data_IF_497027496034
#
_entry.id   IF_497027496034
#
_cell.length_a   1.000
_cell.length_b   1.000
_cell.length_c   1.000
_cell.angle_alpha   90.00
_cell.angle_beta   90.00
_cell.angle_gamma   90.00
#
_symmetry.space_group_name_H-M   'P 1'
#
loop_
_entity.id
_entity.type
_entity.pdbx_description
1 polymer ?
#
# COMPACT_ATOMS: atom_id res chain seq x y z
N UNK A 1 23.77 -17.97 -6.99
CA UNK A 1 22.83 -17.49 -7.23
C UNK A 1 22.98 -15.79 -6.78
N UNK A 2 22.76 -14.99 -7.39
CA UNK A 2 23.09 -13.39 -6.74
C UNK A 2 21.65 -13.51 -5.73
N UNK A 3 22.07 -13.23 -4.38
CA UNK A 3 21.39 -13.22 -3.08
C UNK A 3 20.69 -11.67 -2.94
N UNK A 4 19.75 -11.70 -3.13
CA UNK A 4 19.01 -9.89 -3.10
C UNK A 4 19.13 -10.26 -1.27
N UNK A 5 19.60 -8.41 -0.94
CA UNK A 5 19.76 -8.33 0.56
C UNK A 5 18.97 -7.36 0.85
N UNK A 6 18.32 -7.97 1.20
CA UNK A 6 17.07 -6.57 1.74
C UNK A 6 17.20 -5.64 2.53
N UNK A 7 16.66 -4.29 2.13
CA UNK A 7 16.79 -2.97 3.05
C UNK A 7 15.82 -1.94 2.62
N UNK A 8 15.33 -1.92 3.42
CA UNK A 8 13.56 -0.50 4.03
C UNK A 8 13.91 -0.29 5.01
N UNK A 9 14.10 0.51 5.17
CA UNK A 9 14.27 1.68 6.24
C UNK A 9 12.87 2.54 6.61
N UNK A 10 12.30 3.21 5.13
CA UNK A 10 11.65 4.18 5.34
C UNK A 10 10.32 4.28 3.58
N UNK A 11 9.67 4.98 3.85
CA UNK A 11 8.75 5.08 2.82
C UNK A 11 9.46 5.56 1.58
N UNK A 12 10.46 6.75 1.63
CA UNK A 12 10.94 7.79 0.93
C UNK A 12 12.44 7.60 0.33
N UNK A 13 13.37 6.79 0.56
CA UNK A 13 14.51 6.86 0.18
C UNK A 13 14.26 6.17 -1.05
N UNK A 14 15.54 6.43 -1.15
CA UNK A 14 16.11 5.98 -3.00
C UNK A 14 15.77 4.38 -2.98
N UNK A 15 14.52 4.35 -4.08
CA UNK A 15 14.33 3.09 -4.46
C UNK A 15 15.15 2.59 -5.62
N UNK A 16 15.68 0.58 -4.81
CA UNK A 16 16.74 -0.08 -5.71
C UNK A 16 15.84 -1.37 -6.31
N UNK A 17 15.49 -1.72 -5.58
CA UNK A 17 14.49 -2.79 -5.83
C UNK A 17 13.21 -3.05 -5.50
N UNK A 18 12.22 -3.44 -6.49
CA UNK A 18 10.45 -3.35 -6.04
C UNK A 18 9.99 -4.88 -6.62
N UNK A 19 8.95 -5.50 -6.10
CA UNK A 19 7.78 -5.72 -6.77
C UNK A 19 6.47 -4.94 -7.17
N UNK A 20 6.69 -4.78 -8.40
CA UNK A 20 5.35 -4.06 -8.71
C UNK A 20 4.08 -5.44 -9.43
N UNK A 21 3.06 -4.92 -9.25
CA UNK A 21 1.82 -5.94 -9.42
C UNK A 21 1.83 -6.58 -10.91
N UNK A 22 0.72 -7.01 -11.10
CA UNK A 22 0.63 -7.06 -13.19
C UNK A 22 -0.81 -7.52 -12.65
N UNK A 23 -1.51 -6.91 -13.81
CA UNK A 23 -2.53 -6.71 -14.67
C UNK A 23 -3.52 -7.81 -15.95
N UNK A 24 -1.86 -8.46 -16.40
CA UNK A 24 -2.28 -9.35 -17.44
C UNK A 24 -3.38 -10.28 -17.25
N UNK A 25 -3.58 -10.73 -16.30
CA UNK A 25 -4.79 -12.24 -15.82
C UNK A 25 -5.83 -11.75 -15.00
N UNK A 26 -6.28 -10.59 -14.72
CA UNK A 26 -6.99 -10.22 -13.32
C UNK A 26 -8.31 -10.74 -13.24
N UNK A 27 -8.69 -11.74 -14.32
CA UNK A 27 -9.84 -12.37 -14.08
C UNK A 27 -11.53 -11.85 -14.44
N UNK A 28 -12.45 -11.98 -14.82
CA UNK A 28 -13.82 -11.61 -15.18
C UNK A 28 -13.88 -10.67 -14.05
N UNK A 29 -15.08 -9.96 -14.77
CA UNK A 29 -15.89 -9.02 -13.38
C UNK A 29 -15.94 -9.79 -12.03
N UNK A 30 -14.90 -9.51 -10.89
CA UNK A 30 -16.36 -10.45 -9.57
C UNK A 30 -17.60 -10.34 -9.91
N UNK A 31 -18.32 -11.75 -8.69
CA UNK A 31 -19.56 -11.08 -8.54
C UNK A 31 -19.13 -10.62 -7.52
N UNK A 32 -20.88 -9.80 -7.08
CA UNK A 32 -21.01 -8.68 -5.99
C UNK A 32 -20.54 -9.40 -4.59
N UNK A 33 -20.36 -10.57 -4.54
CA UNK A 33 -20.77 -11.26 -3.21
C UNK A 33 -19.29 -11.33 -2.90
N UNK A 34 -18.16 -11.23 -3.60
CA UNK A 34 -16.73 -12.00 -3.90
C UNK A 34 -15.91 -10.40 -4.15
N UNK A 35 -16.75 -9.20 -3.89
CA UNK A 35 -15.69 -8.46 -3.70
C UNK A 35 -15.29 -7.87 -2.42
N UNK A 36 -13.66 -7.55 -2.40
CA UNK A 36 -13.33 -7.71 -1.26
C UNK A 36 -13.07 -6.36 -0.33
N UNK A 37 -13.63 -4.87 -1.35
CA UNK A 37 -14.13 -3.50 -0.84
C UNK A 37 -15.32 -2.81 -1.52
N UNK A 38 -15.48 -1.88 -0.70
CA UNK A 38 -16.89 -1.40 -1.00
C UNK A 38 -16.55 -0.61 -2.58
N UNK A 39 -15.80 -0.04 -3.24
CA UNK A 39 -15.70 0.62 -4.07
C UNK A 39 -15.41 -0.19 -5.02
N UNK A 40 -14.90 -1.20 -4.82
CA UNK A 40 -14.91 -2.22 -6.29
C UNK A 40 -16.79 -3.12 -6.01
N UNK A 41 -16.96 -3.00 -4.79
CA UNK A 41 -18.99 -3.12 -5.28
C UNK A 41 -19.19 -2.32 -5.90
N UNK A 42 -18.99 -0.69 -5.47
CA UNK A 42 -20.02 0.58 -6.19
C UNK A 42 -19.69 0.16 -7.95
N UNK A 43 -18.45 -0.15 -8.19
CA UNK A 43 -18.15 -0.02 -9.63
C UNK A 43 -18.73 -0.97 -10.36
N UNK A 44 -18.86 -2.78 -9.78
CA UNK A 44 -19.32 -3.65 -10.36
C UNK A 44 -20.81 -3.28 -10.40
N UNK A 45 -21.46 -2.63 -9.50
CA UNK A 45 -22.80 -2.01 -9.26
C UNK A 45 -23.56 -1.44 -10.43
N UNK A 46 -22.13 -0.23 -10.91
CA UNK A 46 -22.57 1.22 -11.47
C UNK A 46 -22.32 -0.10 -12.93
N UNK A 47 -21.69 -1.05 -13.08
CA UNK A 47 -21.12 -1.54 -14.81
C UNK A 47 -20.38 -0.73 -15.42
N UNK A 48 -19.37 -0.24 -13.99
CA UNK A 48 -18.31 0.60 -14.72
C UNK A 48 -16.76 -0.04 -14.03
N UNK A 49 -16.70 -1.33 -13.77
CA UNK A 49 -15.22 -2.27 -13.00
C UNK A 49 -14.18 -1.67 -14.37
N UNK A 50 -12.96 -1.65 -14.02
CA UNK A 50 -12.04 -1.68 -14.54
C UNK A 50 -11.59 -2.72 -15.80
N UNK A 51 -11.65 -2.41 -17.13
CA UNK A 51 -11.26 -3.83 -18.06
C UNK A 51 -9.04 -4.01 -17.99
N UNK A 52 -9.18 -4.90 -18.03
CA UNK A 52 -7.81 -6.10 -17.69
C UNK A 52 -7.11 -5.06 -18.86
N UNK A 53 -7.26 -4.58 -20.50
CA UNK A 53 -6.27 -3.75 -21.07
C UNK A 53 -6.10 -2.25 -20.52
N UNK A 54 -6.96 -1.83 -19.68
CA UNK A 54 -6.61 -0.11 -19.19
C UNK A 54 -5.77 -0.55 -18.38
N UNK A 55 -5.91 -1.39 -17.20
CA UNK A 55 -4.79 -1.66 -16.21
C UNK A 55 -4.00 -1.98 -16.31
N UNK A 56 -3.84 -2.85 -17.54
CA UNK A 56 -2.02 -3.39 -18.16
C UNK A 56 -1.80 -2.06 -18.56
N UNK A 57 -2.53 -0.99 -19.24
CA UNK A 57 -1.52 0.01 -19.56
C UNK A 57 -1.14 0.80 -18.89
N UNK A 58 -1.93 1.13 -17.59
CA UNK A 58 -1.10 1.83 -16.19
C UNK A 58 -0.43 1.39 -15.39
N UNK A 59 -0.32 -0.02 -15.86
CA UNK A 59 0.74 -0.51 -15.11
C UNK A 59 2.16 -0.28 -15.47
N UNK A 60 1.82 -0.81 -16.89
CA UNK A 60 3.32 -0.46 -17.44
C UNK A 60 3.90 1.01 -18.03
N UNK A 61 2.59 1.92 -17.60
CA UNK A 61 2.87 3.01 -17.26
C UNK A 61 4.05 3.27 -15.62
N UNK A 62 3.83 2.90 -14.82
CA UNK A 62 4.65 2.90 -13.67
C UNK A 62 6.43 1.84 -13.94
N UNK A 63 5.67 0.79 -14.73
CA UNK A 63 7.39 0.08 -15.22
C UNK A 63 8.02 1.16 -15.73
N UNK A 64 7.40 1.35 -16.94
CA UNK A 64 8.43 2.42 -17.88
C UNK A 64 9.39 3.98 -16.67
N UNK A 65 8.11 4.02 -15.72
CA UNK A 65 9.01 5.41 -14.95
C UNK A 65 10.31 4.42 -13.77
N UNK A 66 9.47 3.16 -13.51
CA UNK A 66 10.97 2.53 -13.10
C UNK A 66 12.47 2.44 -13.78
N UNK A 67 11.81 1.75 -15.21
CA UNK A 67 13.36 2.17 -16.18
C UNK A 67 13.87 3.13 -16.30
N UNK A 68 13.06 4.24 -16.28
CA UNK A 68 13.55 5.42 -16.23
C UNK A 68 14.83 6.32 -14.91
N UNK A 69 14.07 5.73 -14.04
CA UNK A 69 15.20 5.48 -12.82
C UNK A 69 16.12 4.48 -12.68
N UNK A 70 16.46 3.50 -13.35
CA UNK A 70 17.15 2.49 -13.12
C UNK A 70 16.54 1.61 -12.18
N UNK A 71 15.89 1.22 -11.53
CA UNK A 71 14.84 0.71 -10.41
C UNK A 71 14.55 -0.91 -11.12
N UNK A 72 15.75 -1.84 -10.36
CA UNK A 72 14.89 -2.94 -10.37
C UNK A 72 13.24 -3.55 -10.31
N UNK A 73 13.05 -4.08 -11.22
CA UNK A 73 11.47 -4.76 -10.92
C UNK A 73 11.13 -5.96 -10.63
N UNK A 74 11.07 -6.80 -9.98
CA UNK A 74 10.23 -8.09 -10.27
C UNK A 74 8.60 -8.15 -10.56
N UNK A 75 8.44 -8.93 -10.93
CA UNK A 75 7.27 -9.25 -11.30
C UNK A 75 6.49 -10.56 -10.60
N UNK A 76 5.01 -10.81 -10.03
CA UNK A 76 4.54 -11.50 -10.01
C UNK A 76 4.44 -13.04 -11.28
N UNK A 77 5.08 -14.52 -10.80
CA UNK A 77 4.37 -15.09 -11.67
C UNK A 77 3.12 -15.18 -11.95
N UNK A 78 2.90 -15.31 -13.17
CA UNK A 78 0.94 -14.89 -13.43
C UNK A 78 0.35 -16.21 -12.93
N UNK A 79 -0.41 -15.78 -12.49
CA UNK A 79 -1.47 -16.94 -12.38
C UNK A 79 -2.96 -16.44 -12.66
N UNK A 80 -3.59 -17.55 -13.57
CA UNK A 80 -4.96 -17.19 -14.41
C UNK A 80 -6.03 -17.21 -13.90
N UNK A 81 -6.42 -15.60 -13.72
CA UNK A 81 -7.67 -14.96 -13.92
C UNK A 81 -7.88 -15.00 -11.90
N UNK A 82 -6.67 -14.06 -11.56
CA UNK A 82 -6.14 -14.04 -10.29
C UNK A 82 -5.69 -12.73 -10.15
N UNK A 83 -6.70 -11.52 -9.66
CA UNK A 83 -5.92 -10.42 -9.33
C UNK A 83 -4.21 -10.16 -8.24
N UNK A 84 -3.81 -9.79 -9.16
CA UNK A 84 -2.27 -9.40 -8.53
C UNK A 84 -1.57 -8.51 -8.88
N UNK A 85 -2.81 -7.37 -8.91
CA UNK A 85 -2.19 -6.05 -8.99
C UNK A 85 -1.49 -5.63 -7.70
N UNK A 86 -2.24 -5.70 -6.54
CA UNK A 86 -1.74 -5.41 -5.39
C UNK A 86 -0.72 -6.03 -4.15
N UNK A 87 0.30 -6.17 -4.64
CA UNK A 87 1.82 -7.01 -4.21
C UNK A 87 1.65 -6.37 -2.65
N UNK A 88 1.46 -5.08 -2.63
CA UNK A 88 2.22 -4.43 -1.14
C UNK A 88 1.06 -5.31 0.20
N UNK A 89 -0.40 -5.91 -0.08
CA UNK A 89 -0.61 -6.61 0.98
C UNK A 89 -0.10 -8.11 1.35
N UNK A 90 0.44 -8.17 0.38
CA UNK A 90 0.70 -10.06 0.82
C UNK A 90 1.64 -9.99 1.13
N UNK A 91 2.76 -8.81 1.62
CA UNK A 91 3.85 -8.87 2.17
C UNK A 91 4.51 -7.67 2.72
N UNK A 92 5.75 -7.61 3.30
CA UNK A 92 6.69 -6.11 3.30
C UNK A 92 7.96 -6.04 4.13
N UNK A 93 9.00 -5.41 3.94
CA UNK A 93 9.89 -6.02 4.68
C UNK A 93 9.86 -4.52 5.34
N UNK A 94 10.88 -4.79 6.78
CA UNK A 94 11.24 -4.24 7.36
C UNK A 94 12.83 -4.52 8.08
N UNK A 95 13.62 -3.58 7.80
CA UNK A 95 14.94 -3.24 7.95
C UNK A 95 15.55 -4.10 6.61
N UNK A 96 15.97 -5.50 6.80
CA UNK A 96 16.54 -6.86 6.32
C UNK A 96 15.68 -7.80 6.18
N UNK A 97 14.25 -7.75 7.04
CA UNK A 97 13.68 -8.81 6.69
C UNK A 97 12.03 -8.29 6.28
N UNK A 98 11.91 -9.70 5.23
CA UNK A 98 10.43 -10.06 4.37
C UNK A 98 9.55 -10.34 5.62
N UNK A 99 8.34 -9.75 5.68
CA UNK A 99 7.29 -10.45 6.48
C UNK A 99 6.47 -10.74 5.41
N UNK A 100 6.05 -12.17 5.35
CA UNK A 100 4.77 -12.88 4.93
C UNK A 100 3.45 -12.23 5.03
N UNK A 101 2.63 -12.08 5.06
CA UNK A 101 1.41 -11.52 5.22
C UNK A 101 0.30 -12.45 5.62
N UNK A 102 -0.37 -12.79 6.47
CA UNK A 102 -1.50 -13.73 6.55
C UNK A 102 -2.82 -12.42 6.17
N UNK A 103 -2.72 -13.15 4.71
CA UNK A 103 -4.04 -11.60 4.11
C UNK A 103 -5.02 -12.68 4.21
N UNK A 104 -6.35 -12.09 3.03
CA UNK A 104 -7.34 -12.86 3.14
C UNK A 104 -7.13 -14.05 2.35
N UNK A 105 -7.96 -15.23 2.75
CA UNK A 105 -7.52 -16.76 2.29
C UNK A 105 -7.32 -16.80 0.89
N UNK A 106 -8.84 -16.26 -0.03
CA UNK A 106 -9.22 -15.83 -0.81
C UNK A 106 -7.60 -15.22 -1.84
N UNK A 107 -6.68 -14.75 -1.21
CA UNK A 107 -5.59 -14.15 -2.08
C UNK A 107 -4.65 -14.69 -1.61
N UNK A 108 -4.35 -16.27 -1.09
CA UNK A 108 -3.00 -16.79 -0.44
C UNK A 108 -2.11 -17.02 -1.56
N UNK A 109 -2.42 -17.17 -2.93
CA UNK A 109 -2.01 -18.06 -4.05
C UNK A 109 -1.11 -16.55 -4.42
N UNK A 110 -1.51 -15.08 -4.14
CA UNK A 110 -0.77 -14.38 -4.85
C UNK A 110 0.71 -14.26 -3.87
N UNK A 111 1.09 -14.75 -3.18
CA UNK A 111 2.00 -14.50 -2.49
C UNK A 111 2.85 -15.79 -2.87
N UNK A 112 2.83 -17.05 -3.45
CA UNK A 112 3.37 -18.03 -3.84
C UNK A 112 4.03 -17.43 -5.34
N UNK A 113 3.12 -16.49 -6.04
CA UNK A 113 3.79 -16.00 -7.50
C UNK A 113 4.96 -15.25 -7.42
N UNK A 114 4.97 -14.90 -6.12
CA UNK A 114 6.62 -14.19 -5.46
C UNK A 114 7.47 -15.01 -5.07
N UNK A 115 7.26 -16.33 -5.05
CA UNK A 115 8.47 -17.15 -4.03
C UNK A 115 10.21 -16.84 -4.67
N UNK A 116 9.69 -17.36 -6.10
CA UNK A 116 11.07 -16.99 -6.84
C UNK A 116 12.16 -15.61 -6.61
N UNK A 117 11.04 -14.63 -5.92
CA UNK A 117 12.15 -13.50 -5.67
C UNK A 117 12.69 -14.14 -4.05
N UNK A 118 11.46 -14.22 -2.97
CA UNK A 118 12.04 -14.78 -1.93
C UNK A 118 13.23 -16.04 -1.92
N UNK A 119 13.13 -16.99 -2.58
CA UNK A 119 14.37 -17.78 -3.11
C UNK A 119 15.54 -17.02 -2.95
N UNK A 120 15.77 -15.78 -3.50
CA UNK A 120 17.27 -14.99 -3.39
C UNK A 120 17.57 -14.95 -2.04
N UNK A 121 16.37 -14.53 -1.06
CA UNK A 121 16.35 -14.15 -0.27
C UNK A 121 16.98 -14.95 0.97
N UNK A 122 18.12 -14.72 2.30
CA UNK A 122 18.23 -15.51 2.93
C UNK A 122 17.12 -15.85 4.35
N UNK A 123 17.34 -17.42 4.53
CA UNK A 123 16.32 -17.81 4.82
C UNK A 123 15.71 -17.60 6.24
N UNK A 124 16.50 -16.82 7.16
CA UNK A 124 16.62 -16.45 8.38
C UNK A 124 16.09 -14.77 8.31
N UNK A 125 15.69 -14.33 6.97
CA UNK A 125 15.22 -12.92 6.52
C UNK A 125 13.75 -13.05 6.13
N UNK A 126 13.09 -14.39 6.07
CA UNK A 126 11.98 -14.40 6.19
C UNK A 126 11.23 -14.85 6.84
N UNK A 127 10.11 -14.23 7.46
CA UNK A 127 9.37 -14.61 8.58
C UNK A 127 7.93 -14.43 7.99
N UNK A 128 7.25 -15.43 8.86
CA UNK A 128 5.81 -15.79 8.70
C UNK A 128 4.93 -15.32 9.93
N UNK A 129 4.02 -14.28 10.34
CA UNK A 129 3.56 -13.92 11.41
C UNK A 129 2.31 -15.46 12.15
N UNK A 130 2.52 -15.78 13.21
CA UNK A 130 1.61 -16.87 13.44
C UNK A 130 -0.33 -16.87 12.57
N UNK A 131 -0.69 -17.79 11.99
CA UNK A 131 -2.16 -18.04 12.04
C UNK A 131 -3.32 -16.83 12.13
N UNK A 132 -3.11 -16.96 13.47
CA UNK A 132 -4.06 -15.60 13.96
C UNK A 132 -3.65 -14.08 14.28
N UNK A 133 -2.58 -14.06 13.58
CA UNK A 133 -1.65 -12.43 13.31
C UNK A 133 -1.75 -12.08 12.02
N UNK A 134 -3.01 -11.41 11.85
CA UNK A 134 -3.73 -10.94 10.61
C UNK A 134 -2.99 -9.34 10.43
N UNK A 135 -2.02 -9.21 9.56
CA UNK A 135 -0.92 -7.95 8.77
C UNK A 135 -0.96 -8.07 7.51
N UNK A 136 -1.45 -6.88 6.97
CA UNK A 136 -0.86 -6.31 5.27
C UNK A 136 0.04 -5.67 5.02
N UNK A 137 0.40 -5.45 4.06
CA UNK A 137 1.89 -4.85 3.69
C UNK A 137 1.14 -3.02 3.51
N UNK A 138 -0.08 -2.88 2.98
CA UNK A 138 -0.90 -1.63 3.19
C UNK A 138 -1.16 -0.89 4.43
N UNK A 139 -0.97 -1.56 5.52
CA UNK A 139 -1.23 -0.58 7.11
C UNK A 139 0.10 -0.88 7.06
N UNK A 140 0.96 -1.26 7.33
CA UNK A 140 2.47 -1.24 7.62
C UNK A 140 3.40 -0.07 6.62
N UNK A 141 3.28 1.16 7.53
CA UNK A 141 4.29 2.14 7.07
C UNK A 141 5.84 2.83 7.68
N UNK A 142 6.39 2.47 7.15
CA UNK A 142 8.07 2.90 8.30
C UNK A 142 8.23 4.68 7.82
N UNK A 143 8.23 5.06 9.09
CA UNK A 143 9.18 6.57 9.00
C UNK A 143 10.62 6.58 10.21
N UNK A 144 11.36 6.59 9.71
CA UNK A 144 12.91 6.45 10.97
C UNK A 144 12.37 5.58 11.97
N UNK A 145 12.63 5.63 12.95
CA UNK A 145 12.32 4.33 13.82
C UNK A 145 11.08 4.30 14.11
N UNK A 146 10.08 4.66 13.61
CA UNK A 146 8.53 4.24 13.96
C UNK A 146 8.15 3.49 12.62
N UNK A 147 7.19 2.09 12.90
CA UNK A 147 6.30 1.62 12.52
C UNK A 147 4.80 1.76 12.50
N UNK A 148 4.33 2.58 11.81
CA UNK A 148 2.97 3.06 11.34
C UNK A 148 2.24 2.07 11.60
N UNK A 149 1.25 1.72 11.95
CA UNK A 149 -0.09 0.34 11.60
C UNK A 149 -1.17 0.80 11.57
N UNK A 150 -1.71 0.66 10.55
CA UNK A 150 -3.57 1.26 10.37
C UNK A 150 -4.12 -0.38 11.11
N UNK A 151 -5.01 -0.40 11.67
CA UNK A 151 -5.65 -1.42 12.63
C UNK A 151 -7.20 -1.14 12.24
N UNK A 152 -8.08 -2.17 12.96
CA UNK A 152 -8.88 -1.84 13.02
C UNK A 152 -9.58 -2.71 14.60
N UNK A 153 -9.94 -1.74 15.42
CA UNK A 153 -10.18 -2.47 16.76
C UNK A 153 -11.41 -2.91 17.39
N UNK A 154 -12.46 -3.70 15.95
CA UNK A 154 -13.55 -4.06 15.94
C UNK A 154 -13.37 -5.41 15.43
N UNK A 155 -14.18 -5.96 14.88
CA UNK A 155 -13.96 -7.05 13.75
C UNK A 155 -13.16 -7.40 13.28
N UNK A 156 -12.79 -9.12 13.57
CA UNK A 156 -11.52 -9.49 12.32
C UNK A 156 -12.38 -9.25 10.39
N UNK A 157 -11.43 -9.43 9.89
CA UNK A 157 -11.54 -9.91 8.18
C UNK A 157 -12.66 -11.16 8.29
N UNK A 158 -12.65 -11.97 8.96
CA UNK A 158 -13.69 -13.15 8.80
C UNK A 158 -14.95 -12.82 9.33
N UNK A 159 -15.43 -11.86 9.77
CA UNK A 159 -16.72 -11.06 10.37
C UNK A 159 -16.91 -9.99 8.88
N UNK A 160 -15.71 -9.19 9.41
CA UNK A 160 -15.58 -8.00 8.87
C UNK A 160 -14.08 -7.71 7.19
N UNK A 161 -14.43 -8.12 6.41
CA UNK A 161 -13.63 -8.43 5.07
C UNK A 161 -12.65 -7.56 5.10
N UNK A 162 -13.18 -5.55 5.25
CA UNK A 162 -12.54 -4.90 4.85
C UNK A 162 -11.17 -4.58 6.55
N UNK A 163 -11.29 -5.55 7.37
CA UNK A 163 -10.37 -5.08 8.48
C UNK A 163 -9.42 -6.01 8.65
N UNK A 164 -8.35 -5.57 7.35
CA UNK A 164 -7.05 -6.70 7.16
C UNK A 164 -6.01 -6.98 8.38
N UNK A 165 -5.81 -6.07 8.93
CA UNK A 165 -5.15 -6.12 10.46
C UNK A 165 -5.50 -5.92 11.64
N UNK A 166 -5.55 -6.59 12.61
CA UNK A 166 -5.85 -6.74 13.73
C UNK A 166 -5.05 -6.30 15.28
N UNK A 167 -5.63 -5.93 16.09
CA UNK A 167 -4.86 -6.13 17.06
C UNK A 167 -3.55 -6.96 17.77
N UNK A 168 -3.47 -8.06 17.40
CA UNK A 168 -2.10 -9.06 17.40
C UNK A 168 -1.64 -8.99 16.29
N UNK A 169 -1.76 -8.11 15.48
CA UNK A 169 -0.71 -7.81 14.38
C UNK A 169 -0.06 -6.72 14.69
N UNK A 170 -0.18 -5.76 15.87
CA UNK A 170 0.46 -4.85 16.06
C UNK A 170 1.21 -5.23 17.53
N UNK A 171 0.72 -6.15 18.27
CA UNK A 171 1.15 -6.49 19.37
C UNK A 171 2.81 -7.76 19.02
N UNK A 172 2.32 -8.84 17.43
CA UNK A 172 3.17 -9.39 17.04
C UNK A 172 4.33 -8.10 16.46
N UNK A 173 4.22 -7.16 15.61
CA UNK A 173 5.00 -6.36 14.98
C UNK A 173 5.93 -6.17 16.24
N UNK A 174 6.10 -5.59 17.81
CA UNK A 174 6.38 -5.01 18.73
C UNK A 174 7.50 -5.91 18.80
N UNK A 175 6.79 -7.17 19.20
CA UNK A 175 7.46 -8.41 19.89
C UNK A 175 9.25 -8.53 18.63
N UNK A 176 8.33 -8.62 17.20
CA UNK A 176 9.70 -9.02 16.06
C UNK A 176 10.32 -7.68 16.30
N UNK A 177 10.34 -6.41 16.38
CA UNK A 177 10.81 -5.40 15.67
C UNK A 177 11.42 -4.72 17.33
N UNK A 178 11.57 -5.07 18.47
CA UNK A 178 11.90 -4.43 19.83
C UNK A 178 12.56 -2.85 19.63
N UNK A 179 13.47 -2.80 18.84
CA UNK A 179 14.28 -1.36 18.25
C UNK A 179 13.14 -0.45 17.84
N UNK A 180 12.14 -0.98 17.19
CA UNK A 180 11.05 0.38 16.76
C UNK A 180 9.90 0.68 17.20
N UNK A 181 9.89 1.92 17.32
CA UNK A 181 8.75 2.29 17.93
C UNK A 181 7.37 2.18 17.36
N UNK A 182 6.36 1.35 17.57
CA UNK A 182 5.53 0.77 16.69
C UNK A 182 4.04 1.67 17.54
N UNK A 183 3.67 2.15 16.62
CA UNK A 183 2.40 3.13 16.46
C UNK A 183 1.25 2.84 15.82
N UNK A 184 0.17 1.92 16.76
CA UNK A 184 -1.07 2.01 16.04
C UNK A 184 -2.07 2.82 15.88
N UNK A 185 -3.02 2.72 14.76
CA UNK A 185 -4.37 3.91 14.02
C UNK A 185 -5.48 2.98 13.77
N UNK A 186 -6.32 3.27 14.61
CA UNK A 186 -7.51 2.68 14.48
C UNK A 186 -8.37 3.27 13.53
N UNK A 187 -8.40 2.56 12.12
CA UNK A 187 -9.08 3.35 10.97
C UNK A 187 -10.43 3.12 11.05
N UNK A 188 -11.03 3.91 10.36
CA UNK A 188 -12.24 3.71 9.46
C UNK A 188 -12.73 2.61 8.74
N UNK A 189 -13.64 1.97 8.77
CA UNK A 189 -14.24 1.26 8.39
C UNK A 189 -15.89 0.70 7.50
N UNK A 190 -16.07 0.91 6.21
CA UNK A 190 -17.64 0.37 6.25
C UNK A 190 -17.31 -0.51 4.66
N UNK A 191 -18.11 -1.61 4.73
CA UNK A 191 -18.16 -2.70 3.58
C UNK A 191 -19.04 -2.21 2.78
N UNK A 192 -19.94 -0.88 2.72
CA UNK A 192 -20.52 -0.27 1.72
C UNK A 192 -20.77 1.11 1.12
N UNK A 193 -20.14 1.87 2.36
CA UNK A 193 -20.06 2.97 2.05
C UNK A 193 -18.12 3.06 1.19
N UNK A 194 -17.33 3.64 0.36
CA UNK A 194 -16.21 3.77 0.19
C UNK A 194 -15.66 5.51 0.24
N UNK A 195 -16.55 6.15 0.34
CA UNK A 195 -15.98 6.92 1.44
C UNK A 195 -16.05 7.10 2.52
N UNK A 196 -16.98 6.77 3.29
CA UNK A 196 -16.24 6.16 4.64
C UNK A 196 -15.34 4.89 5.54
N UNK A 197 -14.62 4.85 3.99
CA UNK A 197 -13.90 3.55 4.51
C UNK A 197 -12.20 4.07 4.04
N UNK A 198 -11.30 3.46 4.88
CA UNK A 198 -9.91 3.42 4.64
C UNK A 198 -9.54 1.66 4.75
N UNK A 199 -9.58 1.54 3.57
CA UNK A 199 -8.82 -0.39 3.33
C UNK A 199 -7.61 -0.22 4.14
N UNK A 200 -6.59 0.20 3.98
CA UNK A 200 -5.57 0.08 4.83
C UNK A 200 -4.95 1.78 5.90
N UNK A 201 -3.94 1.84 5.82
CA UNK A 201 -3.36 2.78 6.45
C UNK A 201 -3.00 4.08 5.38
N UNK A 202 -2.81 3.26 4.05
CA UNK A 202 -2.05 4.18 3.29
C UNK A 202 -3.48 4.61 2.29
N UNK A 203 -4.61 4.32 2.47
CA UNK A 203 -5.83 4.91 2.07
C UNK A 203 -6.29 6.83 2.80
N UNK A 204 -5.43 6.81 3.95
CA UNK A 204 -5.13 8.20 4.30
C UNK A 204 -4.19 8.89 4.97
N UNK A 205 -3.09 7.78 5.09
CA UNK A 205 -1.22 8.49 5.52
C UNK A 205 -0.61 7.83 4.75
N UNK A 206 0.50 9.06 4.07
CA UNK A 206 1.43 8.67 3.58
C UNK A 206 2.46 9.42 3.55
N UNK A 207 3.80 9.53 3.93
CA UNK A 207 4.73 9.93 4.25
C UNK A 207 5.20 10.28 2.52
N UNK A 208 6.09 11.33 2.24
CA UNK A 208 6.54 11.99 1.29
C UNK A 208 7.96 12.72 1.70
N UNK A 209 8.83 13.31 0.56
CA UNK A 209 10.20 13.86 0.82
C UNK A 209 10.68 13.11 2.03
N UNK A 210 11.42 14.20 2.65
CA UNK A 210 12.12 13.83 3.70
C UNK A 210 11.00 13.87 5.16
N UNK A 211 10.46 14.88 5.57
CA UNK A 211 9.73 15.39 6.33
C UNK A 211 8.10 16.32 5.89
N UNK A 212 7.84 15.36 5.30
CA UNK A 212 6.52 15.99 4.20
C UNK A 212 5.46 14.30 4.68
N UNK A 213 4.24 15.01 5.13
CA UNK A 213 3.28 13.52 4.98
C UNK A 213 1.59 14.26 3.87
N UNK A 214 1.13 13.37 3.99
CA UNK A 214 -0.17 13.41 3.01
C UNK A 214 -1.17 12.73 3.65
N UNK A 215 -2.24 13.32 4.10
CA UNK A 215 -3.16 12.89 5.44
C UNK A 215 -4.50 13.33 5.22
N UNK A 216 -5.21 12.29 5.25
CA UNK A 216 -6.72 12.95 5.72
C UNK A 216 -7.28 12.13 7.06
N UNK A 217 -7.68 12.86 7.67
CA UNK A 217 -8.60 13.23 9.33
C UNK A 217 -9.10 12.11 9.42
N UNK A 218 -10.62 12.24 8.22
CA UNK A 218 -11.81 11.29 8.38
C UNK A 218 -11.48 9.66 8.26
N UNK A 219 -10.43 9.72 7.98
CA UNK A 219 -9.87 8.18 8.00
C UNK A 219 -9.45 7.17 9.81
N UNK A 220 -9.07 8.24 10.69
CA UNK A 220 -8.71 7.80 11.85
C UNK A 220 -10.14 8.06 12.41
N UNK A 221 -10.39 6.97 13.44
CA UNK A 221 -11.67 7.01 14.12
C UNK A 221 -11.32 7.67 15.54
N UNK A 222 -9.92 7.86 16.26
CA UNK A 222 -9.44 8.74 17.06
C UNK A 222 -9.00 10.26 16.76
N UNK A 223 -9.21 10.94 17.22
CA UNK A 223 -8.81 12.58 16.97
C UNK A 223 -7.43 12.41 17.41
N UNK A 224 -6.79 11.69 18.35
CA UNK A 224 -5.80 11.92 18.93
C UNK A 224 -4.60 11.37 18.27
N UNK A 225 -4.95 10.32 17.17
CA UNK A 225 -4.14 9.56 16.33
C UNK A 225 -3.79 10.52 15.15
N UNK A 226 -5.03 10.85 14.63
CA UNK A 226 -4.44 12.26 13.93
C UNK A 226 -3.67 13.43 14.32
N UNK A 227 -4.13 13.81 15.10
CA UNK A 227 -3.26 14.83 15.90
C UNK A 227 -1.57 14.45 16.43
N UNK A 228 -1.73 13.10 16.67
CA UNK A 228 -0.05 12.62 16.66
C UNK A 228 0.84 12.80 15.13
N UNK A 229 0.23 12.63 14.29
CA UNK A 229 0.57 12.55 13.13
C UNK A 229 1.00 14.15 12.73
N UNK A 230 -0.01 15.12 12.63
CA UNK A 230 0.29 16.40 12.46
C UNK A 230 1.30 16.85 13.46
N UNK A 231 1.24 16.27 14.47
CA UNK A 231 2.27 17.17 15.44
C UNK A 231 3.80 16.57 15.13
N UNK A 232 3.75 15.24 14.51
CA UNK A 232 5.06 14.99 14.54
C UNK A 232 5.26 15.20 12.73
N UNK A 233 5.14 15.60 12.11
CA UNK A 233 4.92 16.15 10.63
C UNK A 233 5.59 17.63 10.77
N UNK A 234 4.55 18.56 11.60
CA UNK A 234 4.15 19.45 11.65
C UNK A 234 3.27 20.25 10.69
N UNK A 235 2.18 20.71 10.90
CA UNK A 235 1.06 21.47 10.60
C UNK A 235 1.31 21.85 8.95
N UNK A 236 2.62 22.73 9.00
CA UNK A 236 3.21 23.25 7.19
C UNK A 236 3.38 22.10 6.65
N UNK A 237 3.38 20.98 7.43
CA UNK A 237 3.97 19.96 5.96
C UNK A 237 3.89 18.44 5.89
N UNK A 238 2.21 18.81 6.37
CA UNK A 238 1.10 18.04 6.12
C UNK A 238 -0.14 18.31 4.78
N UNK A 239 0.13 17.57 4.12
CA UNK A 239 -0.98 18.04 3.12
C UNK A 239 -2.23 16.99 3.48
N UNK A 240 -3.37 18.10 3.72
CA UNK A 240 -4.42 17.23 3.91
C UNK A 240 -5.30 17.24 2.69
N UNK A 241 -6.23 16.26 2.70
CA UNK A 241 -7.12 15.79 1.44
C UNK A 241 -8.51 15.51 1.93
N UNK A 242 -9.21 15.90 1.06
CA UNK A 242 -10.47 16.09 1.29
C UNK A 242 -11.44 14.61 1.03
N UNK A 243 -12.39 14.62 1.53
CA UNK A 243 -12.72 13.29 1.70
C UNK A 243 -13.09 12.47 -0.12
N UNK A 244 -13.59 13.59 -1.37
CA UNK A 244 -13.03 13.29 -2.66
C UNK A 244 -11.86 12.72 -3.12
N UNK A 245 -11.26 13.58 -2.76
CA UNK A 245 -9.36 13.48 -2.48
C UNK A 245 -9.12 11.46 -2.10
N UNK A 246 -9.50 11.44 -1.41
CA UNK A 246 -9.47 9.96 -0.22
C UNK A 246 -10.24 9.14 -1.56
N UNK A 247 -10.96 9.48 -1.59
CA UNK A 247 -12.05 8.39 -2.02
C UNK A 247 -11.57 8.02 -3.63
N UNK A 248 -10.79 8.85 -4.26
CA UNK A 248 -9.69 9.25 -5.81
C UNK A 248 -8.14 8.52 -5.06
N UNK A 249 -8.20 7.67 -3.84
CA UNK A 249 -6.76 7.66 -3.22
C UNK A 249 -5.46 8.33 -3.61
N UNK A 250 -5.84 9.63 -3.40
CA UNK A 250 -4.64 10.69 -3.44
C UNK A 250 -3.64 9.90 -2.65
N UNK A 251 -4.01 9.63 -1.24
CA UNK A 251 -2.90 9.83 -0.18
C UNK A 251 -1.92 8.44 -1.21
N UNK A 252 -2.44 7.65 -2.03
CA UNK A 252 -1.83 6.39 -2.18
C UNK A 252 -0.73 6.65 -3.36
N UNK A 253 0.18 7.70 -3.34
CA UNK A 253 1.30 7.41 -4.11
C UNK A 253 2.41 7.27 -3.95
N UNK A 254 3.53 6.95 -4.57
CA UNK A 254 4.51 6.01 -4.53
C UNK A 254 5.69 6.83 -4.78
N UNK A 255 6.95 7.23 -3.44
CA UNK A 255 7.87 7.74 -3.67
C UNK A 255 9.48 6.68 -4.09
N UNK A 256 9.87 6.92 -4.82
CA UNK A 256 11.15 6.12 -5.56
C UNK A 256 12.82 6.75 -5.05
N UNK A 257 12.03 8.31 -4.70
CA UNK A 257 13.41 9.14 -3.77
C UNK A 257 12.80 10.02 -3.12
N UNK A 258 13.62 10.83 -2.23
CA UNK A 258 13.52 11.95 -1.47
C UNK A 258 12.45 12.80 -2.24
N UNK A 259 13.35 13.00 -3.27
CA UNK A 259 12.86 14.54 -4.05
C UNK A 259 12.03 13.32 -5.49
N UNK A 260 11.50 12.57 -5.74
CA UNK A 260 10.87 12.15 -6.32
C UNK A 260 9.92 11.05 -6.13
N UNK A 261 8.58 11.38 -6.53
CA UNK A 261 6.91 11.03 -6.04
C UNK A 261 6.03 10.48 -7.46
N UNK A 262 5.95 9.04 -7.98
CA UNK A 262 4.99 8.99 -8.95
C UNK A 262 3.69 9.16 -8.45
N UNK A 263 2.74 9.60 -8.57
CA UNK A 263 1.43 10.25 -8.60
C UNK A 263 0.56 9.76 -10.10
N UNK A 264 -0.63 9.91 -9.45
CA UNK A 264 -2.08 9.67 -10.67
C UNK A 264 -1.90 11.35 -11.31
N UNK A 265 -2.10 11.49 -12.61
CA UNK A 265 -2.23 12.72 -13.59
C UNK A 265 -3.22 13.04 -13.16
N UNK A 266 -4.40 13.18 -12.46
CA UNK A 266 -5.36 13.94 -12.61
C UNK A 266 -5.21 14.65 -10.44
N UNK A 267 -3.89 14.21 -9.80
CA UNK A 267 -4.16 14.47 -9.11
C UNK A 267 -3.86 15.80 -8.65
N UNK A 268 -4.73 17.11 -9.40
CA UNK A 268 -3.91 17.90 -9.65
C UNK A 268 -3.51 19.07 -8.69
N UNK A 269 -4.44 19.20 -7.49
CA UNK A 269 -3.66 20.09 -5.93
C UNK A 269 -2.67 19.13 -5.58
N UNK A 270 -2.43 18.10 -5.76
CA UNK A 270 -1.42 17.28 -4.85
C UNK A 270 -0.37 17.44 -5.78
N UNK A 271 -0.35 17.14 -7.07
CA UNK A 271 1.00 17.65 -7.93
C UNK A 271 1.68 18.73 -7.79
N UNK A 272 0.81 19.73 -7.35
CA UNK A 272 1.28 20.90 -7.48
C UNK A 272 1.65 21.19 -6.30
N UNK A 273 1.40 20.68 -4.84
CA UNK A 273 1.79 20.91 -3.66
C UNK A 273 3.19 20.41 -3.58
N UNK A 274 3.53 19.14 -4.33
CA UNK A 274 4.65 18.50 -4.04
C UNK A 274 5.98 19.55 -5.20
N UNK A 275 5.40 19.62 -6.50
CA UNK A 275 6.18 20.81 -6.95
C UNK A 275 6.71 21.72 -6.32
N UNK A 276 5.86 22.45 -5.48
CA UNK A 276 5.91 23.25 -4.97
C UNK A 276 6.92 23.30 -4.05
N UNK A 277 7.54 22.03 -3.13
CA UNK A 277 8.00 21.85 -2.17
C UNK A 277 9.42 20.70 -2.91
N UNK A 278 9.77 21.44 -4.09
CA UNK A 278 10.66 21.07 -4.98
C UNK A 278 11.03 19.27 -5.03
N UNK A 279 9.71 18.57 -5.16
CA UNK A 279 9.66 17.04 -4.94
C UNK A 279 8.83 16.66 -6.82
N UNK A 280 10.01 16.17 -7.39
CA UNK A 280 9.55 15.85 -9.43
C UNK A 280 8.79 14.88 -8.66
N UNK A 281 7.23 15.08 -9.22
CA UNK A 281 6.29 14.15 -9.91
C UNK A 281 6.46 13.64 -11.29
N UNK A 282 6.49 12.31 -11.16
CA UNK A 282 6.19 11.62 -12.58
C UNK A 282 4.35 11.24 -12.49
N UNK A 283 3.87 11.83 -13.23
CA UNK A 283 2.58 11.70 -13.20
C UNK A 283 2.06 10.69 -14.46
N UNK A 284 1.53 9.66 -13.95
CA UNK A 284 0.89 8.42 -14.47
C UNK A 284 -0.70 8.43 -14.61
N UNK A 285 -1.20 7.56 -15.43
CA UNK A 285 -2.48 7.17 -15.31
C UNK A 285 -2.70 5.92 -14.55
N UNK A 286 -3.46 6.51 -13.75
CA UNK A 286 -4.21 4.95 -12.78
C UNK A 286 -5.56 5.47 -12.10
N UNK A 287 -6.27 5.63 -13.08
CA UNK A 287 -7.63 5.79 -12.44
C UNK A 287 -8.31 4.37 -12.61
N UNK A 288 -8.35 3.48 -13.57
CA UNK A 288 -9.14 2.64 -13.46
C UNK A 288 -8.57 1.17 -12.61
N UNK A 289 -6.94 1.40 -12.43
CA UNK A 289 -6.96 1.05 -10.81
C UNK A 289 -7.70 0.92 -9.86
N UNK A 290 -7.11 2.48 -9.57
CA UNK A 290 -8.29 2.98 -8.42
C UNK A 290 -9.67 2.69 -8.16
N UNK A 291 -10.28 1.94 -8.77
CA UNK A 291 -11.59 1.57 -8.89
C UNK A 291 -12.17 0.69 -8.19
N UNK A 292 -10.30 -0.17 -7.76
CA UNK A 292 -10.53 -1.38 -6.52
C UNK A 292 -9.61 -0.74 -5.49
N UNK A 293 -10.06 0.13 -5.21
CA UNK A 293 -10.03 0.72 -3.69
C UNK A 293 -7.84 0.42 -3.47
N UNK A 294 -7.08 0.78 -4.63
CA UNK A 294 -5.88 0.78 -4.24
C UNK A 294 -5.32 1.46 -5.59
N UNK A 295 -3.92 2.18 -5.37
CA UNK A 295 -3.66 2.51 -6.38
C UNK A 295 -1.81 2.63 -6.79
N UNK A 296 -1.02 3.28 -6.29
CA UNK A 296 0.42 3.12 -6.68
C UNK A 296 1.55 2.59 -5.81
N UNK A 297 0.97 2.81 -4.19
CA UNK A 297 1.75 1.90 -3.03
C UNK A 297 1.16 0.85 -3.12
N UNK A 298 0.23 0.66 -2.90
CA UNK A 298 -0.50 -0.34 -2.99
C UNK A 298 0.05 -1.72 -4.33
N UNK A 299 0.43 -1.24 -5.58
CA UNK A 299 0.63 -2.06 -6.19
C UNK A 299 2.04 -2.27 -6.23
N UNK A 300 2.87 -1.37 -5.10
CA UNK A 300 4.07 -2.09 -4.96
C UNK A 300 4.86 -2.62 -3.98
N UNK A 301 5.45 -3.03 -3.84
CA UNK A 301 6.55 -3.97 -2.59
C UNK A 301 8.43 -3.24 -2.33
N UNK A 302 8.66 -2.62 -1.59
CA UNK A 302 10.23 -2.42 -1.73
C UNK A 302 10.68 -3.02 -1.41
N UNK A 303 11.39 -3.85 -1.40
CA UNK A 303 12.97 -4.58 -1.34
C UNK A 303 13.87 -4.10 -1.13
N UNK A 304 14.75 -3.03 -1.63
CA UNK A 304 15.84 -2.58 -1.47
C UNK A 304 15.75 -0.84 -1.65
N UNK A 305 15.84 -0.32 -0.22
CA UNK A 305 15.89 1.37 -0.54
C UNK A 305 16.97 1.67 -0.16
N UNK A 306 18.13 3.11 -0.34
CA UNK A 306 18.84 3.40 0.10
C UNK A 306 19.03 3.56 1.55
#
# INVERSE_FOLDING_TARGET
MVRLNLNVHNETSRLRSVVLGTAISNGPVPELKDAYDPKSREHIIAGTYPKNEDMVVEMEAVAAVFEKYDIQVFRPKQIEDCNQIFTRDIGFVIDNIFVKANILPDREEELEAIQYVLDQVALDHVIRPPEEVHVEGGDVMLYNDYIFVGTYRGADYADYIIARTNEKGVEWLRESFPTKKVVSFNLRKDNLDPYNNALHLDCCFQPVGTDKCILYKGGFLQEEEYQFLVDLFGKKNCFEITQEEMYHMNSNVFSIAPDVVISERNFTRLNAWLRSHDITVEEVPYAEIAKQEGLLRCSTLPLIRD
#
